data_IF_914578325272
#
_entry.id   IF_914578325272
#
_cell.length_a   1.000
_cell.length_b   1.000
_cell.length_c   1.000
_cell.angle_alpha   90.00
_cell.angle_beta   90.00
_cell.angle_gamma   90.00
#
_symmetry.space_group_name_H-M   'P 1'
#
loop_
_entity.id
_entity.type
_entity.pdbx_description
1 polymer ?
#
# COMPACT_ATOMS: atom_id res chain seq x y z
N UNK A 1 5.91 10.56 -14.63
CA UNK A 1 5.29 9.38 -14.32
C UNK A 1 5.02 9.40 -12.87
N UNK A 2 3.99 8.69 -12.45
CA UNK A 2 2.72 9.15 -11.51
C UNK A 2 3.68 7.78 -10.40
N UNK A 3 3.38 8.32 -9.42
CA UNK A 3 4.01 6.89 -8.06
C UNK A 3 2.45 6.61 -7.60
N UNK A 4 2.00 5.24 -7.70
CA UNK A 4 1.23 4.16 -7.77
C UNK A 4 1.55 3.38 -6.74
N UNK A 5 0.65 2.77 -5.83
CA UNK A 5 0.90 1.43 -5.20
C UNK A 5 -0.30 0.57 -6.10
N UNK A 6 0.75 -0.78 -5.94
CA UNK A 6 -0.28 -1.87 -6.51
C UNK A 6 -0.07 -2.95 -5.25
N UNK A 7 -0.69 -3.74 -5.11
CA UNK A 7 -0.87 -5.14 -4.27
C UNK A 7 -1.62 -6.09 -4.99
N UNK A 8 -0.89 -7.10 -4.97
CA UNK A 8 -1.03 -8.23 -5.96
C UNK A 8 -0.73 -9.47 -5.01
N UNK A 9 -2.35 -10.06 -4.86
CA UNK A 9 -2.15 -11.57 -4.29
C UNK A 9 -1.36 -12.45 -5.06
N UNK A 10 -0.39 -13.28 -3.99
CA UNK A 10 -0.32 -14.49 -4.92
C UNK A 10 -0.13 -15.20 -4.14
N UNK A 11 -0.09 -17.04 -5.07
CA UNK A 11 0.12 -17.84 -4.14
C UNK A 11 1.68 -18.61 -3.39
N UNK A 12 1.43 -18.73 -1.84
CA UNK A 12 2.66 -19.34 -1.63
C UNK A 12 3.90 -20.39 -2.80
N UNK A 13 2.64 -20.75 -3.31
CA UNK A 13 3.87 -21.76 -4.57
C UNK A 13 4.41 -20.21 -5.39
N UNK A 14 3.81 -19.41 -6.22
CA UNK A 14 4.64 -18.35 -6.89
C UNK A 14 5.49 -17.83 -6.13
N UNK A 15 5.27 -17.42 -5.09
CA UNK A 15 6.16 -16.64 -4.24
C UNK A 15 7.39 -17.29 -3.38
N UNK A 16 7.45 -18.94 -3.48
CA UNK A 16 8.71 -19.29 -3.41
C UNK A 16 9.16 -19.52 -4.85
N UNK A 17 8.63 -20.21 -6.11
CA UNK A 17 8.88 -19.94 -7.38
C UNK A 17 10.23 -18.13 -7.95
N UNK A 18 9.44 -17.31 -6.94
CA UNK A 18 10.12 -15.84 -7.23
C UNK A 18 11.33 -16.01 -6.38
N UNK A 19 11.28 -16.57 -5.28
CA UNK A 19 12.41 -16.42 -4.29
C UNK A 19 13.79 -17.44 -5.01
N UNK A 20 13.51 -18.68 -5.56
CA UNK A 20 14.01 -19.33 -6.24
C UNK A 20 14.97 -18.51 -7.54
N UNK A 21 13.90 -17.77 -8.14
CA UNK A 21 14.07 -17.29 -9.43
C UNK A 21 13.61 -15.56 -9.77
N UNK A 22 14.66 -14.52 -8.89
CA UNK A 22 14.21 -13.27 -8.71
C UNK A 22 13.69 -12.79 -9.92
N UNK A 23 14.34 -12.84 -11.32
CA UNK A 23 13.82 -12.78 -12.75
C UNK A 23 12.55 -12.76 -13.31
N UNK A 24 12.03 -13.58 -12.17
CA UNK A 24 10.80 -13.76 -12.58
C UNK A 24 9.13 -12.97 -12.29
N UNK A 25 9.66 -12.05 -10.99
CA UNK A 25 9.02 -11.09 -10.62
C UNK A 25 8.30 -10.29 -11.46
N UNK A 26 8.89 -9.74 -12.29
CA UNK A 26 8.19 -8.54 -13.00
C UNK A 26 7.53 -9.00 -14.25
N UNK A 27 7.56 -10.22 -14.72
CA UNK A 27 6.51 -11.04 -15.76
C UNK A 27 5.07 -11.54 -14.75
N UNK A 28 5.61 -12.28 -13.59
CA UNK A 28 4.25 -12.05 -12.08
C UNK A 28 3.65 -11.13 -11.77
N UNK A 29 4.34 -9.55 -11.93
CA UNK A 29 3.63 -8.54 -11.52
C UNK A 29 2.72 -8.02 -12.93
N UNK A 30 2.99 -8.16 -14.28
CA UNK A 30 2.35 -7.43 -14.73
C UNK A 30 2.02 -8.35 -16.09
N UNK A 31 2.50 -9.58 -15.87
CA UNK A 31 1.89 -10.42 -17.19
C UNK A 31 0.51 -11.94 -17.19
N UNK A 32 1.42 -12.09 -15.70
CA UNK A 32 0.40 -13.24 -14.92
C UNK A 32 -0.83 -12.65 -14.54
N UNK A 33 -2.07 -13.22 -15.36
CA UNK A 33 -3.32 -12.47 -15.08
C UNK A 33 -4.38 -13.31 -13.51
N UNK A 34 -3.46 -14.19 -12.81
CA UNK A 34 -3.68 -15.06 -11.69
C UNK A 34 -3.55 -13.63 -10.47
N UNK A 35 -4.31 -14.70 -9.60
CA UNK A 35 -4.62 -12.92 -8.37
C UNK A 35 -5.07 -12.14 -8.61
N UNK A 36 -5.51 -11.26 -7.03
CA UNK A 36 -6.48 -10.19 -7.37
C UNK A 36 -5.15 -8.94 -7.53
N UNK A 37 -5.53 -7.51 -8.03
CA UNK A 37 -5.05 -6.70 -8.31
C UNK A 37 -5.63 -5.63 -7.34
N UNK A 38 -5.26 -5.03 -6.59
CA UNK A 38 -5.51 -4.23 -5.72
C UNK A 38 -4.61 -2.44 -6.03
N UNK A 39 -5.12 -1.64 -6.35
CA UNK A 39 -4.73 -0.62 -7.12
C UNK A 39 -5.21 0.74 -6.54
N UNK A 40 -4.58 1.27 -5.20
CA UNK A 40 -4.90 2.17 -4.71
C UNK A 40 -4.19 3.64 -5.45
N UNK A 41 -4.03 3.39 -6.09
CA UNK A 41 -3.37 4.69 -7.39
C UNK A 41 -2.47 5.83 -6.95
N UNK A 42 -2.94 6.97 -6.61
CA UNK A 42 -1.89 7.81 -5.66
C UNK A 42 -2.48 8.13 -4.37
N UNK A 43 -3.36 7.12 -3.89
CA UNK A 43 -3.96 7.75 -2.54
C UNK A 43 -2.68 7.09 -1.54
N UNK A 44 -2.32 6.17 -1.88
CA UNK A 44 -1.37 5.58 -1.02
C UNK A 44 -0.54 5.82 -0.11
N UNK A 45 0.12 7.41 -0.68
CA UNK A 45 0.82 8.10 0.64
C UNK A 45 0.05 8.65 1.61
N UNK A 46 -1.37 9.43 1.36
CA UNK A 46 -2.25 10.02 2.18
C UNK A 46 -2.80 9.03 3.43
N UNK A 47 -3.08 7.21 2.57
CA UNK A 47 -3.40 6.18 3.36
C UNK A 47 -2.46 6.44 4.54
N UNK A 48 -1.17 5.97 3.90
CA UNK A 48 0.43 5.74 4.62
C UNK A 48 0.28 6.70 6.05
N UNK A 49 0.26 7.89 5.83
CA UNK A 49 0.28 9.15 6.52
C UNK A 49 -0.88 9.23 7.30
N UNK A 50 -2.07 9.21 7.36
CA UNK A 50 -3.14 8.98 8.36
C UNK A 50 -3.41 7.79 9.02
N UNK A 51 -2.56 6.31 8.44
CA UNK A 51 -2.83 5.24 9.46
C UNK A 51 -1.71 5.59 10.60
N UNK A 52 -0.22 6.11 10.36
CA UNK A 52 0.79 6.54 10.87
C UNK A 52 1.07 7.30 11.63
N UNK A 53 0.62 8.54 11.50
CA UNK A 53 0.94 10.12 11.62
C UNK A 53 2.35 9.99 11.40
N UNK A 54 2.96 9.50 10.01
CA UNK A 54 4.02 9.98 9.67
C UNK A 54 4.55 9.96 8.23
N UNK A 55 5.75 10.69 7.61
CA UNK A 55 5.22 10.56 6.11
C UNK A 55 6.11 9.21 5.90
N UNK A 56 6.85 8.55 6.50
CA UNK A 56 7.85 7.58 5.87
C UNK A 56 7.88 5.91 7.01
N UNK A 57 7.61 6.26 8.50
CA UNK A 57 7.60 5.72 9.20
C UNK A 57 6.27 4.94 9.10
N UNK A 58 6.84 3.42 9.90
CA UNK A 58 5.21 2.86 10.27
C UNK A 58 5.04 2.34 11.80
N UNK A 59 3.71 2.43 12.45
CA UNK A 59 3.39 2.89 13.58
C UNK A 59 2.61 0.99 14.09
N UNK A 60 2.12 0.46 13.16
CA UNK A 60 1.39 -0.85 12.79
C UNK A 60 1.79 -1.65 12.04
N UNK A 61 1.19 -3.04 11.95
CA UNK A 61 1.42 -3.63 11.02
C UNK A 61 0.58 -3.56 9.89
N UNK A 62 -0.90 -2.63 10.12
CA UNK A 62 -1.99 -2.02 9.26
C UNK A 62 -1.09 -1.07 8.71
N UNK A 63 -0.65 -0.03 8.93
CA UNK A 63 0.18 1.36 8.59
C UNK A 63 1.40 0.70 8.15
N UNK A 64 1.40 -0.11 8.48
CA UNK A 64 3.27 -0.79 7.50
C UNK A 64 2.56 -1.18 5.48
N UNK A 65 1.25 -1.21 5.19
CA UNK A 65 0.79 -1.90 4.29
C UNK A 65 1.54 -1.46 2.90
N UNK A 66 2.22 -0.26 3.27
CA UNK A 66 2.65 0.54 1.31
C UNK A 66 4.45 -0.06 1.47
N UNK A 67 5.10 0.48 2.91
CA UNK A 67 6.53 0.67 3.34
C UNK A 67 7.08 -0.42 3.98
N UNK A 68 6.10 -1.26 4.61
CA UNK A 68 6.61 -2.23 5.54
C UNK A 68 7.10 -4.15 5.11
N UNK A 69 6.82 -5.11 5.60
CA UNK A 69 7.05 -5.84 4.90
C UNK A 69 8.63 -6.36 4.51
N UNK A 70 8.49 -7.79 3.50
CA UNK A 70 10.14 -8.07 3.24
C UNK A 70 10.31 -7.86 1.72
N UNK A 71 11.78 -7.10 1.44
CA UNK A 71 12.40 -7.32 0.14
C UNK A 71 12.25 -8.58 -0.57
N UNK A 72 11.67 -9.01 -1.99
CA UNK A 72 11.75 -10.05 -2.49
C UNK A 72 12.73 -10.33 -3.15
N UNK A 73 13.27 -9.12 -3.78
CA UNK A 73 14.95 -9.48 -4.35
C UNK A 73 15.16 -7.89 -4.03
N UNK A 74 16.93 -7.32 -4.58
CA UNK A 74 17.14 -6.28 -4.94
C UNK A 74 17.33 -5.54 -6.18
N UNK A 75 15.86 -6.13 -6.99
CA UNK A 75 15.35 -5.59 -8.07
C UNK A 75 14.81 -4.09 -8.10
N UNK A 76 14.72 -2.79 -8.23
CA UNK A 76 13.87 -1.43 -8.67
C UNK A 76 13.70 -2.36 -9.30
N UNK A 77 11.66 -2.10 -9.28
CA UNK A 77 10.45 -2.28 -9.97
C UNK A 77 9.54 -0.91 -10.34
N UNK A 78 10.74 0.15 -10.15
CA UNK A 78 9.94 1.34 -10.21
C UNK A 78 10.15 2.95 -9.21
N UNK A 79 10.01 2.10 -7.72
CA UNK A 79 10.07 2.65 -6.65
C UNK A 79 10.97 2.14 -5.53
N UNK A 80 11.74 1.35 -5.92
CA UNK A 80 12.56 0.61 -5.18
C UNK A 80 11.67 -1.57 -5.13
N UNK A 81 12.66 -2.12 -4.46
CA UNK A 81 12.19 -3.63 -4.64
C UNK A 81 10.67 -3.75 -4.31
N UNK A 82 10.27 -4.74 -5.03
CA UNK A 82 8.94 -5.62 -4.82
C UNK A 82 8.74 -6.08 -3.31
N UNK A 83 7.63 -5.95 -2.33
CA UNK A 83 7.58 -6.06 -0.90
C UNK A 83 6.71 -7.30 -1.07
N UNK A 84 6.92 -8.42 0.53
CA UNK A 84 5.71 -9.33 0.35
C UNK A 84 5.46 -9.26 1.54
N UNK A 85 4.42 -9.11 1.78
CA UNK A 85 3.73 -9.99 3.34
C UNK A 85 3.54 -11.55 3.35
N UNK A 86 3.70 -12.43 4.38
CA UNK A 86 3.26 -13.75 4.73
C UNK A 86 1.76 -13.75 4.85
N UNK A 87 1.24 -14.52 4.59
CA UNK A 87 -0.24 -15.06 4.25
C UNK A 87 -0.80 -14.66 6.03
N UNK A 88 0.18 -15.09 6.94
CA UNK A 88 -0.74 -14.30 8.26
C UNK A 88 -0.48 -13.15 8.62
N UNK A 89 0.64 -12.35 7.95
CA UNK A 89 0.60 -11.01 8.40
C UNK A 89 -0.48 -10.31 7.29
N UNK A 90 -0.61 -10.50 6.25
CA UNK A 90 -1.76 -10.38 5.14
C UNK A 90 -2.90 -10.23 5.82
N UNK A 91 -3.82 -11.22 6.46
CA UNK A 91 -4.61 -11.42 7.39
C UNK A 91 -4.75 -10.56 8.68
N UNK A 92 -3.65 -10.22 9.28
CA UNK A 92 -3.67 -9.09 10.19
C UNK A 92 -4.14 -7.90 9.85
N UNK A 93 -2.89 -7.40 8.66
CA UNK A 93 -3.25 -6.02 8.09
C UNK A 93 -4.91 -6.31 7.61
N UNK A 94 -5.14 -6.38 7.09
CA UNK A 94 -6.61 -6.47 6.52
C UNK A 94 -7.62 -6.13 7.73
N UNK A 95 -7.11 -7.36 8.67
CA UNK A 95 -8.51 -7.32 10.19
C UNK A 95 -7.80 -5.49 10.66
N UNK A 96 -6.83 -5.55 10.76
CA UNK A 96 -6.64 -3.92 11.32
C UNK A 96 -7.10 -2.69 10.67
N UNK A 97 -7.04 -2.85 9.30
CA UNK A 97 -7.24 -2.05 8.37
C UNK A 97 -9.25 -1.75 8.10
N UNK A 98 -9.43 -2.96 8.53
CA UNK A 98 -11.34 -3.66 8.23
C UNK A 98 -11.72 -2.79 9.77
N UNK A 99 -11.19 -2.68 11.13
CA UNK A 99 -11.33 -1.38 12.09
C UNK A 99 -11.32 -0.59 11.86
N UNK A 100 -10.96 0.15 11.33
CA UNK A 100 -10.62 1.62 11.00
C UNK A 100 -11.82 2.14 9.83
N UNK A 101 -12.56 3.04 10.60
CA UNK A 101 -13.70 3.82 9.79
C UNK A 101 -12.98 5.10 9.21
N UNK A 102 -13.79 5.47 7.97
CA UNK A 102 -13.36 6.16 7.51
C UNK A 102 -13.02 7.76 7.84
N UNK A 103 -14.52 7.55 8.72
CA UNK A 103 -13.60 9.04 9.89
C UNK A 103 -13.14 9.13 10.98
N UNK A 104 -12.69 7.96 11.28
CA UNK A 104 -11.56 7.60 12.22
C UNK A 104 -10.16 8.29 11.36
N UNK A 105 -9.95 7.63 9.80
CA UNK A 105 -8.56 7.51 9.31
C UNK A 105 -8.58 8.90 8.77
N UNK A 106 -9.68 9.63 8.82
CA UNK A 106 -9.57 11.39 8.48
C UNK A 106 -9.82 12.07 9.89
N UNK A 107 -9.45 11.83 10.79
CA UNK A 107 -9.12 12.70 12.30
C UNK A 107 -7.72 13.57 12.17
N UNK A 108 -6.60 12.83 10.85
CA UNK A 108 -5.63 14.05 11.16
C UNK A 108 -5.54 14.44 9.82
N UNK A 109 -6.80 14.44 8.95
CA UNK A 109 -6.12 14.82 7.35
C UNK A 109 -6.16 16.69 7.27
N UNK A 110 -6.44 17.37 8.24
CA UNK A 110 -5.76 18.83 8.28
C UNK A 110 -3.81 18.50 8.68
N UNK A 111 -3.74 17.37 9.47
CA UNK A 111 -2.09 17.66 9.09
C UNK A 111 -1.67 17.07 7.73
N UNK A 112 -2.44 16.06 7.28
CA UNK A 112 -1.99 15.45 5.81
C UNK A 112 -1.71 16.84 5.03
N UNK A 113 -3.65 17.59 4.85
CA UNK A 113 -3.09 18.70 3.87
C UNK A 113 -1.76 19.70 4.10
N UNK A 114 -1.52 20.26 5.80
CA UNK A 114 -0.01 21.14 5.81
C UNK A 114 0.68 20.19 5.77
N UNK A 115 1.15 19.15 5.28
CA UNK A 115 2.84 18.01 5.49
C UNK A 115 2.91 18.12 4.17
N UNK A 116 4.12 19.18 4.04
CA UNK A 116 4.68 18.99 2.01
C UNK A 116 5.48 18.11 1.52
N UNK A 117 6.06 17.04 2.61
CA UNK A 117 6.48 15.57 1.64
C UNK A 117 5.34 14.86 1.21
N UNK A 118 4.16 14.84 1.58
CA UNK A 118 2.51 14.02 1.27
C UNK A 118 2.59 14.32 -0.33
N UNK A 119 2.87 13.12 -0.96
CA UNK A 119 2.30 12.98 -2.54
C UNK A 119 1.07 12.57 -2.85
N UNK A 120 0.45 12.67 -4.10
CA UNK A 120 0.77 13.71 -4.60
C UNK A 120 0.59 15.31 -4.30
N UNK A 121 -0.17 15.23 -2.95
CA UNK A 121 -0.47 16.83 -2.12
C UNK A 121 -1.66 16.80 -2.42
N UNK A 122 -2.55 17.05 -1.14
CA UNK A 122 -4.19 17.52 -1.33
C UNK A 122 -4.11 18.33 -0.77
N UNK A 123 -5.66 18.85 -0.61
CA UNK A 123 -6.25 20.10 0.05
C UNK A 123 -7.35 19.95 1.03
N UNK A 124 -7.45 20.71 1.68
CA UNK A 124 -9.18 20.47 2.66
C UNK A 124 -10.15 21.06 1.69
N UNK A 125 -10.57 20.06 0.98
CA UNK A 125 -11.48 19.71 -0.11
C UNK A 125 -12.44 18.36 0.21
N UNK A 126 -13.95 18.13 0.27
CA UNK A 126 -14.64 16.81 0.39
C UNK A 126 -14.17 16.19 -0.88
N UNK A 127 -13.85 16.41 -2.33
CA UNK A 127 -13.18 15.32 -2.90
C UNK A 127 -11.92 14.54 -2.82
N UNK A 128 -10.60 15.52 -1.71
CA UNK A 128 -9.80 14.28 -1.65
C UNK A 128 -9.79 13.86 -0.56
N UNK A 129 -10.99 14.00 0.70
CA UNK A 129 -10.97 13.19 1.49
C UNK A 129 -12.05 11.85 0.91
N UNK A 130 -12.56 12.27 -0.25
CA UNK A 130 -13.39 11.03 -0.48
C UNK A 130 -12.59 10.46 -1.48
N UNK A 131 -11.65 10.53 -1.96
CA UNK A 131 -11.17 10.02 -2.87
C UNK A 131 -9.68 9.13 -2.29
N UNK A 132 -9.48 9.56 -0.84
CA UNK A 132 -8.69 8.74 -0.12
C UNK A 132 -9.47 7.84 0.57
N UNK A 133 -10.94 7.81 1.05
CA UNK A 133 -11.48 7.18 1.62
C UNK A 133 -12.19 5.98 0.58
N UNK A 134 -12.25 5.85 -0.33
CA UNK A 134 -13.01 5.40 -1.81
C UNK A 134 -11.86 4.57 -1.90
N UNK A 135 -10.41 5.03 -2.16
CA UNK A 135 -9.03 3.99 -1.78
C UNK A 135 -8.83 3.35 -1.10
N UNK A 136 -8.85 3.39 0.27
CA UNK A 136 -8.73 3.07 1.73
C UNK A 136 -10.05 1.98 2.00
N UNK A 137 -11.25 1.84 1.18
CA UNK A 137 -12.19 0.86 1.37
C UNK A 137 -12.07 0.04 0.38
N UNK A 138 -11.47 0.23 -0.80
CA UNK A 138 -10.93 -0.62 -1.77
C UNK A 138 -10.03 -1.27 -1.37
N UNK A 139 -8.85 -0.82 -0.37
CA UNK A 139 -7.68 -1.89 0.40
C UNK A 139 -7.94 -2.68 1.18
N UNK A 140 -9.07 -2.75 1.81
CA UNK A 140 -9.81 -3.87 2.98
C UNK A 140 -10.25 -5.28 2.24
#
# INVERSE_FOLDING_TARGET
MSMVALLKSVSEKQLNEIFVEPSKLVSYLYEDESGKICDVDQAWHAIHFLLNKSVWETTSLGGSVFLGGFPISDEDIGYGPARYFSTKQTKEISSELSNISENQLLESFLDLVNEPEIYPGFADREEDKKYITQNFIHLK
#
